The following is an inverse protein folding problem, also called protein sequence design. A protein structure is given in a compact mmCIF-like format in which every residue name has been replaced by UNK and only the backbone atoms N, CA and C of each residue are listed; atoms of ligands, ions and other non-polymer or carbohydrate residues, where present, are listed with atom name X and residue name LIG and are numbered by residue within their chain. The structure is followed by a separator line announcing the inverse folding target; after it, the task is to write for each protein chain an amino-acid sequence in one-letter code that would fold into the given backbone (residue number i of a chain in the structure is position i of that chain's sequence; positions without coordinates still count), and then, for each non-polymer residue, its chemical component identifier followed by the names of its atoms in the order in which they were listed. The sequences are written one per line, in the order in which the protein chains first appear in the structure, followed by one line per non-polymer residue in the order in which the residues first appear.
data_IF_758267907297
#
_entry.id   IF_758267907297
#
_cell.length_a   1.000
_cell.length_b   1.000
_cell.length_c   1.000
_cell.angle_alpha   90.00
_cell.angle_beta   90.00
_cell.angle_gamma   90.00
#
_symmetry.space_group_name_H-M   'P 1'
#
loop_
_entity.id
_entity.type
_entity.pdbx_description
1 polymer ?
#
# COMPACT_ATOMS: atom_id res chain seq x y z
N UNK A 1 -17.82 14.52 -13.58
CA UNK A 1 -16.41 14.31 -13.89
C UNK A 1 -15.63 15.70 -14.78
N UNK A 2 -14.32 15.24 -14.61
CA UNK A 2 -13.56 16.45 -15.45
C UNK A 2 -12.80 15.72 -16.36
N UNK A 3 -12.09 15.73 -17.60
CA UNK A 3 -11.34 15.27 -18.48
C UNK A 3 -10.03 15.86 -17.76
N UNK A 4 -9.42 14.81 -17.73
CA UNK A 4 -7.65 15.00 -17.57
C UNK A 4 -6.67 14.87 -18.56
N UNK A 5 -5.41 15.21 -18.51
CA UNK A 5 -4.59 14.46 -19.61
C UNK A 5 -3.33 13.47 -18.81
N UNK A 6 -2.96 12.23 -19.11
CA UNK A 6 -2.23 11.39 -18.76
C UNK A 6 -0.87 11.39 -19.34
N UNK A 7 0.19 11.70 -18.82
CA UNK A 7 1.57 11.05 -19.34
C UNK A 7 2.32 10.21 -18.62
N UNK A 8 2.70 9.36 -19.23
CA UNK A 8 3.22 7.90 -18.96
C UNK A 8 4.42 8.04 -19.73
N UNK A 9 5.81 7.62 -18.45
CA UNK A 9 6.79 7.31 -18.59
C UNK A 9 7.10 6.37 -18.31
N UNK A 10 8.83 5.61 -18.82
CA UNK A 10 9.37 4.91 -18.13
C UNK A 10 8.88 4.34 -16.40
N UNK A 11 9.40 5.56 -15.44
CA UNK A 11 8.93 5.35 -14.65
C UNK A 11 7.94 6.15 -13.53
N UNK A 12 7.17 6.56 -14.48
CA UNK A 12 6.18 7.32 -13.99
C UNK A 12 4.78 7.95 -14.59
N UNK A 13 3.16 7.78 -14.04
CA UNK A 13 2.09 7.94 -14.94
C UNK A 13 2.28 9.43 -14.11
N UNK A 14 1.77 10.58 -14.81
CA UNK A 14 1.55 11.99 -14.02
C UNK A 14 0.22 12.34 -14.74
N UNK A 15 -0.50 13.31 -14.08
CA UNK A 15 -2.02 13.36 -14.57
C UNK A 15 -2.17 14.80 -14.13
N UNK A 16 -2.18 15.56 -15.16
CA UNK A 16 -2.23 17.30 -15.54
C UNK A 16 -4.12 17.42 -15.57
N UNK A 17 -4.54 18.51 -15.31
CA UNK A 17 -5.65 19.40 -15.63
C UNK A 17 -5.28 21.03 -16.01
N UNK A 18 -5.52 20.70 -17.39
CA UNK A 18 -5.50 21.95 -17.81
C UNK A 18 -4.04 22.34 -18.39
N UNK A 19 -3.20 21.65 -18.51
CA UNK A 19 -1.90 21.48 -18.55
C UNK A 19 -0.53 21.78 -17.04
N UNK A 20 -1.72 22.21 -15.81
CA UNK A 20 -0.86 21.58 -14.15
C UNK A 20 -0.85 20.78 -13.95
N UNK A 21 0.33 19.61 -13.61
CA UNK A 21 0.23 18.63 -13.04
C UNK A 21 -0.07 18.63 -11.29
N UNK A 22 -1.11 18.09 -11.44
CA UNK A 22 -2.08 17.45 -9.82
C UNK A 22 -1.94 16.50 -9.34
N UNK A 23 -1.23 15.32 -10.24
CA UNK A 23 -0.66 14.03 -9.53
C UNK A 23 0.54 13.53 -9.76
N UNK A 24 1.44 12.80 -9.43
CA UNK A 24 2.28 11.91 -10.00
C UNK A 24 2.84 10.61 -8.87
N UNK A 25 2.82 9.45 -9.55
CA UNK A 25 3.09 8.26 -9.44
C UNK A 25 4.10 7.56 -10.01
N UNK A 26 4.61 6.54 -9.01
CA UNK A 26 5.55 5.90 -9.65
C UNK A 26 4.96 4.72 -10.53
N UNK A 27 5.56 4.45 -11.52
CA UNK A 27 4.94 3.15 -12.37
C UNK A 27 5.14 2.14 -12.20
N UNK A 28 3.90 1.10 -11.55
CA UNK A 28 4.44 -0.47 -11.70
C UNK A 28 4.57 -1.12 -13.35
N UNK A 29 5.66 -1.86 -13.31
CA UNK A 29 5.27 -2.62 -14.85
C UNK A 29 4.96 -4.15 -14.28
N UNK A 30 5.13 -4.64 -13.06
CA UNK A 30 4.23 -5.59 -12.56
C UNK A 30 2.92 -6.03 -12.50
N UNK A 31 2.12 -6.73 -13.06
CA UNK A 31 0.62 -7.42 -13.34
C UNK A 31 0.34 -7.39 -11.84
N UNK A 32 -0.85 -6.62 -11.41
CA UNK A 32 -1.92 -6.30 -10.01
C UNK A 32 -0.95 -6.05 -9.10
N UNK A 33 0.62 -5.11 -9.15
CA UNK A 33 1.01 -4.32 -8.17
C UNK A 33 1.03 -3.01 -8.44
N UNK A 34 -0.33 -1.99 -7.63
CA UNK A 34 -0.25 -0.67 -7.97
C UNK A 34 0.32 0.10 -7.22
N UNK A 35 0.74 1.51 -7.93
CA UNK A 35 1.52 2.28 -7.16
C UNK A 35 1.19 3.37 -6.61
N UNK A 36 0.52 4.05 -5.58
CA UNK A 36 -0.09 5.01 -4.83
C UNK A 36 1.23 5.66 -3.25
N UNK A 37 0.42 6.94 -3.96
CA UNK A 37 1.58 7.96 -2.53
C UNK A 37 0.20 7.92 -1.69
N UNK A 38 0.96 8.60 -0.54
CA UNK A 38 0.04 8.47 0.83
C UNK A 38 -0.84 9.29 0.68
N UNK A 39 -1.00 10.33 0.19
CA UNK A 39 -2.22 11.58 0.12
C UNK A 39 -3.45 11.11 -0.45
N UNK A 40 -2.82 10.24 -1.90
CA UNK A 40 -4.18 9.91 -2.49
C UNK A 40 -4.71 8.32 -2.08
N UNK A 41 -4.00 7.45 -1.07
CA UNK A 41 -4.20 6.62 -0.55
C UNK A 41 -5.58 6.64 0.71
N UNK A 42 -6.62 5.85 -0.23
CA UNK A 42 -8.13 6.23 1.21
C UNK A 42 -7.31 5.80 2.73
N UNK A 43 -8.38 6.11 3.43
CA UNK A 43 -7.91 6.46 4.64
C UNK A 43 -7.79 4.85 5.68
N UNK A 44 -9.14 4.23 4.85
CA UNK A 44 -8.89 2.66 5.57
C UNK A 44 -7.62 2.06 5.00
N UNK A 45 -6.67 2.12 4.19
CA UNK A 45 -5.98 1.83 3.54
C UNK A 45 -5.03 2.31 3.98
N UNK A 46 -4.77 3.52 4.56
CA UNK A 46 -3.67 4.53 5.11
C UNK A 46 -3.36 4.05 6.68
N UNK A 47 -4.58 3.58 6.94
CA UNK A 47 -4.57 2.91 8.46
C UNK A 47 -3.79 1.60 8.81
N UNK A 48 -3.53 1.04 7.87
CA UNK A 48 -3.01 -0.41 7.71
C UNK A 48 -1.76 -0.55 7.14
N UNK A 49 -1.23 0.61 6.35
CA UNK A 49 0.15 0.82 5.15
C UNK A 49 1.48 -0.04 6.51
N UNK A 50 1.16 0.88 7.85
CA UNK A 50 2.76 0.55 8.54
C UNK A 50 2.16 -0.79 9.06
N UNK A 51 1.26 -1.67 8.77
CA UNK A 51 1.16 -3.25 9.23
C UNK A 51 2.46 -4.63 8.39
N UNK A 52 3.40 -4.30 9.54
CA UNK A 52 4.47 -4.87 8.98
C UNK A 52 4.75 -6.27 10.02
N UNK A 53 4.89 -7.50 9.41
CA UNK A 53 4.92 -8.35 10.25
C UNK A 53 5.52 -8.40 11.41
N UNK A 54 6.67 -7.61 12.14
CA UNK A 54 6.76 -7.23 12.98
C UNK A 54 5.94 -6.41 14.03
N UNK A 55 5.66 -5.59 13.57
CA UNK A 55 4.33 -4.77 14.29
C UNK A 55 3.61 -5.54 14.42
N UNK A 56 2.91 -6.09 13.63
CA UNK A 56 1.45 -7.16 13.87
C UNK A 56 2.10 -7.95 15.44
N UNK A 57 3.54 -8.76 15.24
CA UNK A 57 3.49 -9.90 15.98
C UNK A 57 3.56 -8.59 17.72
N UNK A 58 4.23 -7.61 17.64
CA UNK A 58 4.27 -6.51 18.73
C UNK A 58 2.95 -6.59 19.54
N UNK A 59 1.81 -6.09 18.05
CA UNK A 59 0.65 -5.72 19.01
C UNK A 59 -0.47 -7.14 19.46
N UNK A 60 0.48 -8.17 18.80
CA UNK A 60 -0.36 -9.83 19.28
C UNK A 60 0.20 -9.73 20.26
N UNK A 61 1.62 -9.56 20.62
CA UNK A 61 1.66 -9.82 22.51
C UNK A 61 0.99 -8.93 23.43
N UNK A 62 0.97 -8.08 23.14
CA UNK A 62 0.32 -6.88 24.29
C UNK A 62 -1.17 -7.35 24.63
N UNK A 63 -1.87 -8.28 23.80
CA UNK A 63 -3.00 -8.89 23.20
C UNK A 63 -2.61 -10.01 24.66
N UNK A 64 -1.66 -10.88 24.77
CA UNK A 64 -1.69 -12.23 25.34
C UNK A 64 -0.93 -13.07 24.45
N UNK A 65 -0.48 -14.44 25.09
CA UNK A 65 0.25 -15.14 24.63
C UNK A 65 -0.79 -16.28 23.60
N UNK A 66 -1.70 -16.62 24.20
CA UNK A 66 -2.65 -16.91 22.92
C UNK A 66 -2.84 -16.51 21.60
N UNK A 67 -3.12 -15.13 21.47
CA UNK A 67 -3.22 -14.04 20.76
C UNK A 67 -1.34 -14.13 19.77
N UNK A 68 -0.67 -13.76 20.43
CA UNK A 68 0.58 -14.61 19.62
C UNK A 68 1.06 -15.24 19.06
N UNK A 69 1.06 -16.52 19.78
CA UNK A 69 0.91 -17.84 19.39
C UNK A 69 0.12 -17.78 17.41
N UNK A 70 -0.97 -17.47 17.84
CA UNK A 70 -1.91 -17.44 16.61
C UNK A 70 -1.39 -16.50 15.78
N UNK A 71 -0.55 -15.45 15.87
CA UNK A 71 -0.37 -14.40 15.03
C UNK A 71 0.71 -15.35 14.14
N UNK A 72 1.65 -15.64 15.29
CA UNK A 72 2.58 -17.04 14.80
C UNK A 72 2.77 -17.80 13.48
N UNK A 73 1.13 -18.50 14.00
CA UNK A 73 0.92 -19.55 12.95
C UNK A 73 0.73 -19.17 11.75
N UNK A 74 -0.26 -18.16 11.83
CA UNK A 74 -0.82 -17.56 10.59
C UNK A 74 -0.05 -16.77 9.90
N UNK A 75 1.41 -16.43 10.03
CA UNK A 75 2.28 -15.58 9.22
C UNK A 75 3.07 -17.00 8.60
N UNK A 76 3.16 -17.83 10.00
CA UNK A 76 4.36 -19.03 9.30
C UNK A 76 3.40 -19.97 7.66
N UNK A 77 1.89 -19.96 8.12
CA UNK A 77 1.25 -20.91 7.26
C UNK A 77 0.68 -19.95 5.65
N UNK A 78 0.89 -18.87 5.78
CA UNK A 78 0.58 -17.84 4.95
C UNK A 78 2.02 -16.73 4.05
N UNK A 79 2.80 -17.59 3.69
CA UNK A 79 3.81 -16.68 2.95
C UNK A 79 3.10 -15.82 2.07
N UNK A 80 3.30 -14.35 2.81
CA UNK A 80 2.82 -13.07 1.97
C UNK A 80 3.92 -12.48 1.41
N UNK A 81 4.32 -12.47 0.15
CA UNK A 81 5.40 -11.45 -0.46
C UNK A 81 5.12 -10.34 -0.42
N UNK A 82 6.05 -9.99 0.27
CA UNK A 82 6.12 -8.64 1.13
C UNK A 82 6.69 -7.70 -0.37
#
# INVERSE_FOLDING_TARGET
HQEVEARITARTVEIFLRGKRIASHLRSTLPHRPTTISEHMPSSHRRYRDWTHERIRSEAAKVGPDADTLIDVILRSRPHPE
#
